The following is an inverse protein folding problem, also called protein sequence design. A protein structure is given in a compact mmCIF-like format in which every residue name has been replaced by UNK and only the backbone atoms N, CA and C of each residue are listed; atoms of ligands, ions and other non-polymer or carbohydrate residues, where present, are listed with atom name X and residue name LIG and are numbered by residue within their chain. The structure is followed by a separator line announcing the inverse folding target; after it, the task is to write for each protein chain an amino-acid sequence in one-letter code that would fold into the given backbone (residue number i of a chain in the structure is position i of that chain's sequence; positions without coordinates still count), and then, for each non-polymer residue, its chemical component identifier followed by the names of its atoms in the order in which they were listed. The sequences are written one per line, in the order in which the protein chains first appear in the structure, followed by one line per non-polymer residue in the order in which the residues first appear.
data_IF_962500219010
#
_entry.id   IF_962500219010
#
_cell.length_a   1.000
_cell.length_b   1.000
_cell.length_c   1.000
_cell.angle_alpha   90.00
_cell.angle_beta   90.00
_cell.angle_gamma   90.00
#
_symmetry.space_group_name_H-M   'P 1'
#
loop_
_entity.id
_entity.type
_entity.pdbx_description
1 polymer ?
#
# COMPACT_ATOMS: atom_id res chain seq x y z
N UNK A 1 -4.97 -2.36 -14.25
CA UNK A 1 -5.30 -3.90 -13.88
C UNK A 1 -4.07 -4.70 -14.23
N UNK A 2 -4.03 -5.50 -13.94
CA UNK A 2 -3.31 -6.70 -14.74
C UNK A 2 -3.98 -6.93 -16.03
N UNK A 3 -2.86 -7.70 -16.83
CA UNK A 3 -3.44 -8.10 -18.35
C UNK A 3 -4.52 -9.36 -18.21
N UNK A 4 -4.82 -10.03 -16.94
CA UNK A 4 -6.01 -10.76 -16.83
C UNK A 4 -7.07 -10.17 -17.05
N UNK A 5 -7.48 -8.77 -16.86
CA UNK A 5 -8.34 -8.66 -17.57
C UNK A 5 -9.16 -8.01 -18.90
N UNK A 6 -7.79 -7.75 -19.50
CA UNK A 6 -8.25 -7.89 -20.66
C UNK A 6 -8.73 -9.50 -21.43
N UNK A 7 -7.86 -10.08 -20.87
CA UNK A 7 -7.67 -11.54 -21.73
C UNK A 7 -9.66 -12.02 -21.07
N UNK A 8 -9.86 -11.73 -20.05
CA UNK A 8 -11.31 -12.11 -19.84
C UNK A 8 -12.32 -11.07 -20.11
N UNK A 9 -12.18 -10.79 -21.61
CA UNK A 9 -12.81 -9.65 -21.95
C UNK A 9 -13.82 -8.31 -20.88
N UNK A 10 -13.11 -8.35 -20.26
CA UNK A 10 -13.97 -7.40 -19.18
C UNK A 10 -14.80 -7.82 -18.32
N UNK A 11 -15.08 -9.48 -18.19
CA UNK A 11 -15.79 -9.56 -17.45
C UNK A 11 -15.06 -9.57 -15.89
N UNK A 12 -16.17 -9.11 -15.28
CA UNK A 12 -15.91 -9.17 -13.78
C UNK A 12 -15.45 -9.93 -12.83
N UNK A 13 -16.95 -11.02 -13.03
CA UNK A 13 -16.63 -12.02 -11.82
C UNK A 13 -15.49 -13.07 -12.55
N UNK A 14 -14.74 -13.36 -13.75
CA UNK A 14 -13.96 -14.09 -14.22
C UNK A 14 -12.73 -13.46 -13.69
N UNK A 15 -12.91 -11.78 -14.00
CA UNK A 15 -11.67 -11.21 -13.65
C UNK A 15 -10.92 -11.28 -11.77
N UNK A 16 -12.55 -10.87 -11.15
CA UNK A 16 -12.63 -11.07 -9.98
C UNK A 16 -11.70 -12.82 -9.45
N UNK A 17 -12.56 -13.67 -9.81
CA UNK A 17 -11.90 -15.23 -9.58
C UNK A 17 -10.61 -15.39 -9.87
N UNK A 18 -9.95 -15.11 -11.15
CA UNK A 18 -8.49 -14.79 -11.23
C UNK A 18 -7.71 -14.15 -10.89
N UNK A 19 -8.02 -12.96 -9.91
CA UNK A 19 -7.33 -12.07 -8.96
C UNK A 19 -7.00 -13.03 -7.41
N UNK A 20 -8.39 -13.62 -6.99
CA UNK A 20 -8.74 -14.15 -5.67
C UNK A 20 -7.13 -15.34 -6.16
N UNK A 21 -7.70 -16.01 -7.14
CA UNK A 21 -6.61 -17.35 -7.21
C UNK A 21 -5.06 -16.91 -7.19
N UNK A 22 -4.65 -15.63 -7.77
CA UNK A 22 -3.30 -15.43 -7.42
C UNK A 22 -3.16 -14.53 -6.12
N UNK A 23 -3.94 -13.80 -6.06
CA UNK A 23 -3.96 -13.39 -4.21
C UNK A 23 -3.29 -14.48 -3.33
N UNK A 24 -4.35 -15.64 -3.61
CA UNK A 24 -4.20 -16.64 -2.42
C UNK A 24 -3.12 -17.84 -2.47
N UNK A 25 -2.76 -17.75 -3.87
CA UNK A 25 -1.24 -18.06 -4.24
C UNK A 25 -0.18 -17.19 -4.36
N UNK A 26 -0.02 -16.16 -4.66
CA UNK A 26 1.24 -15.51 -4.19
C UNK A 26 1.37 -14.38 -2.88
N UNK A 27 0.12 -13.71 -2.38
CA UNK A 27 -0.01 -13.21 -1.31
C UNK A 27 0.03 -14.22 -0.15
N UNK A 28 -0.91 -15.19 0.33
CA UNK A 28 -1.06 -16.00 1.38
C UNK A 28 0.01 -17.16 1.44
N UNK A 29 -0.22 -17.82 0.12
CA UNK A 29 0.75 -19.57 0.35
C UNK A 29 2.50 -19.06 0.20
N UNK A 30 2.52 -17.83 -0.81
CA UNK A 30 4.26 -17.45 -0.90
C UNK A 30 4.88 -17.00 0.04
N UNK A 31 3.86 -16.62 0.97
CA UNK A 31 4.43 -15.34 2.01
C UNK A 31 4.74 -16.21 3.43
N UNK A 32 3.42 -16.95 3.28
CA UNK A 32 3.30 -18.15 4.76
C UNK A 32 4.47 -19.26 4.51
N UNK A 33 4.58 -19.87 3.14
CA UNK A 33 5.45 -20.82 3.01
C UNK A 33 6.88 -20.38 3.07
N UNK A 34 7.72 -19.03 3.14
CA UNK A 34 9.07 -18.35 3.16
C UNK A 34 8.74 -17.61 4.81
N UNK A 35 7.73 -17.78 5.75
CA UNK A 35 7.85 -16.77 7.23
C UNK A 35 7.02 -17.92 7.99
N UNK A 36 7.04 -19.52 8.16
CA UNK A 36 6.29 -20.52 9.13
C UNK A 36 5.96 -19.87 10.68
N UNK A 37 6.02 -18.94 11.09
CA UNK A 37 5.68 -17.66 12.08
C UNK A 37 4.78 -16.95 11.69
N UNK A 38 4.25 -16.88 10.39
CA UNK A 38 2.99 -15.84 10.13
C UNK A 38 1.93 -16.18 10.74
N UNK A 39 1.04 -15.26 11.47
CA UNK A 39 -0.39 -15.17 11.63
C UNK A 39 -0.84 -14.80 10.52
N UNK A 40 -1.66 -15.87 10.09
CA UNK A 40 -2.49 -15.46 8.54
C UNK A 40 -3.59 -14.50 8.43
N UNK A 41 -4.47 -14.67 10.05
CA UNK A 41 -4.92 -13.44 9.95
C UNK A 41 -4.65 -12.09 10.19
N UNK A 42 -3.95 -11.51 10.76
CA UNK A 42 -2.92 -11.03 11.04
C UNK A 42 -2.87 -9.82 9.56
N UNK A 43 -1.95 -11.11 8.76
CA UNK A 43 -1.60 -10.77 7.28
C UNK A 43 -2.67 -9.84 6.62
N UNK A 44 -3.81 -10.68 6.56
CA UNK A 44 -4.97 -9.78 5.97
C UNK A 44 -5.40 -9.37 6.21
N UNK A 45 -5.16 -8.84 7.92
CA UNK A 45 -6.10 -7.59 8.31
C UNK A 45 -4.68 -6.44 7.74
N UNK A 46 -3.81 -6.93 8.01
CA UNK A 46 -2.78 -5.56 7.05
C UNK A 46 -2.80 -5.32 5.91
N UNK A 47 -3.04 -6.57 5.06
CA UNK A 47 -3.46 -5.99 3.74
C UNK A 47 -4.88 -5.50 3.68
N UNK A 48 -5.58 -5.32 4.29
CA UNK A 48 -7.32 -4.70 4.06
C UNK A 48 -6.77 -3.26 4.50
N UNK A 49 -6.14 -3.04 5.85
CA UNK A 49 -5.90 -1.94 6.18
C UNK A 49 -5.02 -1.20 4.95
N UNK A 50 -4.16 -1.80 4.36
CA UNK A 50 -3.10 -1.18 3.76
C UNK A 50 -4.39 -0.65 2.40
N UNK A 51 -4.50 -1.63 1.40
CA UNK A 51 -5.70 -1.58 0.94
C UNK A 51 -6.66 -0.17 0.85
N UNK A 52 -7.52 -0.05 2.21
CA UNK A 52 -8.12 0.91 2.37
C UNK A 52 -7.23 2.52 2.68
N UNK A 53 -6.12 2.21 2.64
CA UNK A 53 -5.51 3.35 3.32
C UNK A 53 -3.81 3.94 1.94
N UNK A 54 -4.19 3.47 1.33
CA UNK A 54 -3.16 3.47 0.23
C UNK A 54 -3.10 4.86 -0.38
N UNK A 55 -2.03 5.83 -0.47
CA UNK A 55 -1.89 7.07 -0.40
C UNK A 55 -1.72 7.88 0.78
N UNK A 56 -2.22 7.22 1.23
CA UNK A 56 -2.03 8.16 3.08
C UNK A 56 -1.15 7.75 3.86
N UNK A 57 -0.68 8.79 4.62
CA UNK A 57 0.32 8.59 5.63
C UNK A 57 0.24 7.72 6.48
N UNK A 58 0.85 6.77 6.83
CA UNK A 58 0.90 5.67 7.69
C UNK A 58 2.14 5.43 8.45
N UNK A 59 2.02 5.24 9.93
CA UNK A 59 3.31 4.57 10.67
C UNK A 59 3.15 2.86 11.00
N UNK A 60 3.81 2.19 11.27
CA UNK A 60 3.64 0.96 11.61
C UNK A 60 2.97 0.64 12.87
N UNK A 61 3.00 1.92 13.89
CA UNK A 61 2.49 2.09 15.00
C UNK A 61 1.13 2.15 14.91
N UNK A 62 0.86 3.44 14.56
CA UNK A 62 -0.65 3.57 14.12
C UNK A 62 -1.50 2.82 13.29
N UNK A 63 -1.11 1.83 12.79
CA UNK A 63 -1.52 0.59 12.35
C UNK A 63 -1.90 -0.36 12.82
N UNK A 64 -0.57 -1.24 13.86
CA UNK A 64 -0.61 -1.74 15.06
C UNK A 64 -1.43 -0.84 16.02
N UNK A 65 -2.21 0.12 16.38
CA UNK A 65 -2.89 0.67 17.31
C UNK A 65 -4.12 0.73 16.89
N UNK A 66 -4.70 0.66 15.16
CA UNK A 66 -6.08 0.64 14.72
C UNK A 66 -6.57 -0.80 14.63
N UNK A 67 -5.81 -1.37 14.38
CA UNK A 67 -5.66 -3.07 14.29
C UNK A 67 -6.33 -3.65 15.05
N UNK A 68 -5.44 -3.10 16.57
CA UNK A 68 -5.79 -3.99 17.91
C UNK A 68 -7.19 -3.10 18.92
N UNK A 69 -7.78 -2.18 17.89
CA UNK A 69 -9.07 -1.64 18.44
C UNK A 69 -10.02 -2.53 18.04
N UNK A 70 -9.81 -3.18 16.25
CA UNK A 70 -10.50 -3.95 15.56
C UNK A 70 -10.73 -4.96 16.11
N UNK A 71 -9.65 -5.76 16.85
CA UNK A 71 -10.03 -6.67 17.51
C UNK A 71 -10.37 -7.36 18.96
N UNK A 72 -11.57 -7.78 19.37
CA UNK A 72 -12.11 -8.38 20.77
C UNK A 72 -12.48 -7.21 21.56
N UNK A 73 -13.72 -7.14 21.04
CA UNK A 73 -14.70 -6.38 22.10
C UNK A 73 -15.01 -7.21 23.17
N UNK A 74 -15.27 -8.32 23.11
CA UNK A 74 -15.59 -9.49 24.01
C UNK A 74 -14.56 -9.85 24.58
N UNK A 75 -13.35 -9.69 25.17
CA UNK A 75 -12.50 -9.72 26.16
C UNK A 75 -12.05 -8.65 27.00
N UNK A 76 -12.04 -7.17 26.49
CA UNK A 76 -11.80 -6.21 26.98
C UNK A 76 -10.10 -6.34 27.15
N UNK A 77 -8.97 -7.02 26.39
CA UNK A 77 -7.72 -7.10 26.68
C UNK A 77 -7.15 -6.96 25.45
N UNK A 78 -7.31 -4.88 25.51
CA UNK A 78 -6.81 -4.67 23.84
C UNK A 78 -5.40 -5.23 24.25
N UNK A 79 -4.73 -5.91 23.39
CA UNK A 79 -3.35 -6.01 23.54
C UNK A 79 -2.96 -5.66 22.49
N UNK A 80 -2.51 -3.85 22.33
CA UNK A 80 -1.77 -3.49 20.89
C UNK A 80 -0.72 -4.42 20.13
N UNK A 81 -0.97 -4.06 18.59
CA UNK A 81 0.23 -5.21 17.83
C UNK A 81 1.34 -4.11 17.88
N UNK A 82 2.35 -4.66 18.28
CA UNK A 82 3.71 -3.95 18.21
C UNK A 82 4.11 -3.40 16.53
N UNK A 83 4.39 -2.18 16.43
CA UNK A 83 4.93 -1.59 15.07
C UNK A 83 5.83 -2.54 14.60
N UNK A 84 7.01 -2.78 15.33
CA UNK A 84 7.95 -4.15 14.79
C UNK A 84 7.16 -4.94 13.97
N UNK A 85 5.91 -5.82 14.70
CA UNK A 85 5.47 -6.69 13.99
C UNK A 85 5.01 -6.11 13.00
N UNK A 86 4.37 -5.04 12.70
CA UNK A 86 3.00 -4.46 11.41
C UNK A 86 4.49 -4.54 10.64
N UNK A 87 5.93 -3.67 10.76
CA UNK A 87 6.65 -3.62 9.71
C UNK A 87 6.88 -4.90 9.35
N UNK A 88 7.09 -5.93 10.32
CA UNK A 88 7.77 -7.02 9.29
C UNK A 88 6.28 -7.69 8.62
N UNK A 89 5.75 -7.22 8.48
CA UNK A 89 4.28 -7.87 7.71
C UNK A 89 3.70 -7.06 6.47
N UNK A 90 4.56 -5.64 6.93
CA UNK A 90 4.96 -4.69 5.37
C UNK A 90 5.87 -4.91 4.57
N UNK A 91 6.94 -5.46 5.58
CA UNK A 91 8.00 -5.79 4.73
C UNK A 91 7.85 -7.18 3.60
N UNK A 92 7.73 -8.31 4.34
CA UNK A 92 7.15 -9.16 3.67
C UNK A 92 5.94 -9.43 2.43
N UNK A 93 4.94 -8.10 2.31
CA UNK A 93 4.47 -7.54 1.45
C UNK A 93 5.25 -6.75 0.12
N UNK A 94 6.23 -6.00 0.88
CA UNK A 94 6.93 -5.47 -0.26
C UNK A 94 7.80 -6.10 -0.80
N UNK A 95 8.56 -7.50 -0.39
CA UNK A 95 9.17 -8.35 -0.73
C UNK A 95 8.27 -9.32 -1.43
N UNK A 96 7.32 -9.34 -1.82
CA UNK A 96 5.78 -10.11 -2.60
C UNK A 96 6.08 -9.51 -3.58
N UNK A 97 6.08 -8.07 -3.64
CA UNK A 97 6.03 -6.40 -4.47
C UNK A 97 4.36 -6.98 -5.04
N UNK A 98 3.38 -6.68 -3.76
CA UNK A 98 1.85 -6.50 -3.75
C UNK A 98 1.81 -4.81 -3.37
N UNK A 99 2.69 -4.47 -2.34
CA UNK A 99 2.74 -3.04 -1.91
C UNK A 99 4.33 -2.44 -1.94
N UNK A 100 4.00 -1.26 -2.23
CA UNK A 100 5.09 -0.35 -2.54
C UNK A 100 4.93 0.65 -1.33
N UNK A 101 6.28 0.76 -0.51
CA UNK A 101 6.52 1.85 0.54
C UNK A 101 7.38 2.62 0.33
N UNK A 102 7.07 4.33 0.05
CA UNK A 102 8.04 5.14 -0.24
C UNK A 102 8.03 6.06 1.15
N UNK A 103 9.56 6.17 1.49
CA UNK A 103 9.43 7.38 2.60
C UNK A 103 9.28 8.95 2.36
N UNK A 104 9.17 9.56 3.36
CA UNK A 104 8.74 11.30 3.02
C UNK A 104 10.89 11.92 2.97
N UNK A 105 10.83 12.54 1.84
CA UNK A 105 11.81 13.07 2.09
C UNK A 105 11.52 14.71 2.27
N UNK A 106 12.32 15.19 3.40
CA UNK A 106 12.43 16.85 3.96
C UNK A 106 13.08 17.78 2.89
N UNK A 107 12.63 18.31 1.99
CA UNK A 107 13.22 19.09 1.23
C UNK A 107 14.36 20.39 1.34
N UNK A 108 13.76 20.99 2.54
CA UNK A 108 14.59 21.68 3.45
C UNK A 108 15.98 21.61 4.02
N UNK A 109 15.32 20.36 4.83
CA UNK A 109 16.42 19.56 5.73
C UNK A 109 17.06 18.54 4.32
N UNK A 110 17.03 18.42 3.40
CA UNK A 110 17.68 17.65 2.46
C UNK A 110 17.77 15.99 3.01
N UNK A 111 16.65 15.37 4.06
CA UNK A 111 16.88 14.53 4.26
C UNK A 111 15.59 13.44 4.36
N UNK A 112 16.32 12.08 4.11
CA UNK A 112 15.10 11.23 4.34
C UNK A 112 14.25 11.04 6.00
N UNK A 113 13.39 11.05 6.14
CA UNK A 113 12.53 10.89 7.34
C UNK A 113 12.31 9.25 7.34
N UNK A 114 12.73 9.09 8.54
CA UNK A 114 12.55 7.56 8.81
C UNK A 114 11.07 6.78 9.46
N UNK A 115 10.21 7.43 9.86
CA UNK A 115 9.10 7.27 10.84
C UNK A 115 7.70 7.02 9.57
N UNK A 116 7.40 7.83 8.63
CA UNK A 116 6.02 7.99 8.38
C UNK A 116 6.57 8.16 6.64
N UNK A 117 5.30 6.94 5.86
CA UNK A 117 5.56 7.03 4.88
C UNK A 117 4.52 6.42 4.17
N UNK A 118 4.60 6.69 2.73
CA UNK A 118 2.98 5.98 1.93
C UNK A 118 2.75 4.61 1.62
N UNK A 119 1.85 3.73 1.33
CA UNK A 119 2.07 2.43 0.44
C UNK A 119 1.12 2.88 -0.39
N UNK A 120 1.42 2.21 -1.64
CA UNK A 120 0.67 2.33 -2.82
C UNK A 120 0.61 1.01 -3.09
N UNK A 121 -0.49 0.05 -3.72
CA UNK A 121 -0.45 -1.50 -4.36
C UNK A 121 0.04 -1.31 -5.98
N UNK A 122 0.21 -2.59 -5.90
CA UNK A 122 0.67 -2.77 -7.77
C UNK A 122 -0.39 -3.16 -9.00
N UNK A 123 -1.59 -3.11 -8.12
CA UNK A 123 -2.80 -3.17 -9.10
C UNK A 123 -4.12 -2.98 -8.19
N UNK A 124 -4.66 -2.19 -8.44
CA UNK A 124 -5.89 -1.54 -8.04
C UNK A 124 -6.94 -2.39 -8.40
N UNK A 125 -6.92 -3.46 -8.98
CA UNK A 125 -7.37 -4.46 -8.87
C UNK A 125 -7.63 -5.54 -8.00
N UNK A 126 -6.41 -5.93 -7.08
CA UNK A 126 -6.50 -6.17 -6.22
C UNK A 126 -7.26 -5.56 -5.10
N UNK A 127 -6.37 -4.59 -5.11
CA UNK A 127 -7.90 -3.38 -4.25
C UNK A 127 -9.02 -3.31 -3.97
N UNK A 128 -9.97 -3.49 -5.45
CA UNK A 128 -11.36 -3.50 -5.55
C UNK A 128 -11.65 -4.97 -5.50
N UNK A 129 -11.22 -5.71 -5.02
CA UNK A 129 -11.26 -7.49 -5.41
C UNK A 129 -11.50 -7.95 -3.53
N UNK A 130 -10.58 -6.78 -3.24
CA UNK A 130 -10.70 -7.20 -1.45
C UNK A 130 -11.79 -6.07 -0.46
N UNK A 131 -12.19 -5.05 -1.15
CA UNK A 131 -12.67 -3.95 -0.50
C UNK A 131 -14.18 -3.83 -1.16
N UNK A 132 -14.21 -3.79 -2.36
CA UNK A 132 -15.37 -3.82 -3.93
C UNK A 132 -14.84 -2.01 -4.12
N UNK A 133 -15.18 -1.56 -5.11
CA UNK A 133 -15.28 -0.17 -5.52
C UNK A 133 -15.89 0.97 -4.96
N UNK A 134 -15.22 1.95 -4.09
CA UNK A 134 -15.65 3.10 -3.43
C UNK A 134 -15.24 4.37 -4.04
N UNK A 135 -15.96 5.27 -4.60
CA UNK A 135 -16.02 6.09 -5.14
C UNK A 135 -15.16 6.98 -4.05
N UNK A 136 -15.10 7.47 -2.92
CA UNK A 136 -14.59 7.89 -1.63
C UNK A 136 -13.24 7.91 -2.24
N UNK A 137 -12.52 6.83 -2.40
CA UNK A 137 -11.47 6.90 -2.81
C UNK A 137 -10.42 7.58 -3.64
N UNK A 138 -11.22 7.83 -4.76
CA UNK A 138 -10.96 8.52 -5.92
C UNK A 138 -9.78 9.09 -6.13
N UNK A 139 -9.32 10.13 -5.21
CA UNK A 139 -8.36 10.78 -5.17
C UNK A 139 -6.87 10.02 -4.97
N UNK A 140 -7.54 9.03 -4.10
CA UNK A 140 -5.99 8.01 -3.60
C UNK A 140 -5.87 7.34 -4.89
N UNK A 141 -6.73 6.74 -5.45
CA UNK A 141 -6.63 5.84 -6.56
C UNK A 141 -5.75 6.57 -7.41
N UNK A 142 -6.32 7.81 -7.92
CA UNK A 142 -5.69 8.77 -9.07
C UNK A 142 -3.91 8.95 -8.42
N UNK A 143 -3.68 9.29 -7.49
CA UNK A 143 -2.83 8.55 -6.65
C UNK A 143 -1.50 8.04 -6.96
N UNK A 144 -2.12 6.66 -6.74
CA UNK A 144 -1.63 5.34 -6.76
C UNK A 144 -1.16 5.46 -8.28
N UNK A 145 -2.47 5.44 -9.44
CA UNK A 145 -1.76 5.01 -10.88
C UNK A 145 -1.20 5.85 -11.26
N UNK A 146 -0.74 7.47 -10.71
CA UNK A 146 0.52 8.34 -10.88
C UNK A 146 1.98 7.49 -11.04
N UNK A 147 1.76 7.07 -9.14
CA UNK A 147 2.88 6.80 -8.62
C UNK A 147 3.29 5.37 -9.80
N UNK A 148 2.31 4.43 -9.94
CA UNK A 148 2.91 3.47 -10.77
C UNK A 148 3.42 3.99 -12.20
N UNK A 149 3.33 5.23 -12.39
CA UNK A 149 2.97 5.29 -14.03
C UNK A 149 5.16 6.26 -13.69
N UNK A 150 5.11 6.80 -12.47
CA UNK A 150 6.69 7.12 -12.30
C UNK A 150 7.58 5.87 -11.83
N UNK A 151 7.28 5.38 -11.22
CA UNK A 151 7.74 3.78 -11.80
C UNK A 151 8.40 3.32 -12.81
N UNK A 152 7.26 2.85 -13.51
CA UNK A 152 6.67 2.75 -15.04
C UNK A 152 7.83 3.78 -15.52
N UNK A 153 8.55 4.72 -15.36
CA UNK A 153 9.30 5.69 -16.30
C UNK A 153 10.72 5.22 -15.67
N UNK A 154 10.96 4.47 -14.76
CA UNK A 154 12.37 4.72 -13.80
C UNK A 154 12.37 5.78 -12.73
N UNK A 155 11.80 6.23 -12.54
CA UNK A 155 11.27 7.77 -11.17
C UNK A 155 12.02 7.03 -10.46
N UNK A 156 13.19 7.60 -9.24
CA UNK A 156 13.17 7.49 -7.78
C UNK A 156 11.84 8.09 -7.36
N UNK A 157 11.20 7.85 -6.69
CA UNK A 157 9.92 8.64 -5.61
C UNK A 157 9.83 8.88 -4.46
N UNK A 158 9.75 9.68 -3.97
CA UNK A 158 9.50 10.35 -2.57
C UNK A 158 8.32 10.77 -2.67
N UNK A 159 8.35 10.99 -1.08
CA UNK A 159 6.56 11.87 -1.06
C UNK A 159 7.59 13.54 -0.44
N UNK A 160 7.18 14.14 -0.85
CA UNK A 160 7.88 15.59 -0.54
C UNK A 160 7.16 16.41 0.76
N UNK A 161 7.73 16.91 1.37
CA UNK A 161 7.57 17.65 2.91
C UNK A 161 8.74 19.15 2.22
N UNK A 162 7.72 19.95 2.91
CA UNK A 162 8.26 21.79 2.67
C UNK A 162 7.60 22.05 3.80
N UNK A 163 8.36 22.55 5.04
CA UNK A 163 7.58 23.06 6.14
C UNK A 163 6.63 21.55 6.64
N UNK A 164 5.23 22.75 6.86
CA UNK A 164 3.63 21.85 7.01
C UNK A 164 3.47 21.54 5.84
N UNK A 165 3.80 21.68 4.53
CA UNK A 165 3.21 21.47 3.39
C UNK A 165 3.85 20.07 2.92
N UNK A 166 2.55 19.19 2.38
CA UNK A 166 3.20 17.75 1.47
C UNK A 166 2.89 18.33 -0.03
N UNK A 167 3.97 17.55 -0.04
CA UNK A 167 3.59 17.31 -2.10
C UNK A 167 3.57 15.78 -2.29
N UNK A 168 2.59 15.24 -3.14
CA UNK A 168 2.54 14.21 -3.47
C UNK A 168 3.63 13.30 -3.83
N UNK A 169 4.21 13.54 -4.40
CA UNK A 169 5.43 13.45 -5.24
C UNK A 169 6.76 14.21 -5.74
N UNK A 170 7.96 13.83 -5.26
CA UNK A 170 9.04 14.08 -5.34
C UNK A 170 9.64 13.00 -6.37
N UNK A 171 9.51 13.13 -7.73
CA UNK A 171 10.34 12.35 -8.46
C UNK A 171 11.95 12.50 -9.54
N UNK A 172 12.63 11.53 -9.07
CA UNK A 172 14.42 11.73 -9.36
C UNK A 172 14.87 11.12 -10.34
N UNK A 173 15.62 11.48 -11.29
CA UNK A 173 15.97 10.70 -12.29
C UNK A 173 17.63 11.46 -12.33
N UNK A 174 19.05 10.67 -13.16
CA UNK A 174 19.93 11.49 -12.94
C UNK A 174 20.15 12.84 -13.11
N UNK A 175 19.16 13.75 -14.18
CA UNK A 175 19.88 14.75 -14.62
C UNK A 175 18.00 15.79 -14.66
N UNK A 176 17.25 15.04 -14.10
CA UNK A 176 16.05 15.31 -13.63
C UNK A 176 15.33 15.48 -12.42
N UNK A 177 14.52 16.26 -12.04
CA UNK A 177 13.74 16.21 -10.59
C UNK A 177 12.43 17.03 -10.59
N UNK A 178 11.51 16.35 -10.67
CA UNK A 178 10.01 17.10 -10.68
C UNK A 178 9.22 17.24 -9.36
N UNK A 179 8.47 17.87 -9.21
CA UNK A 179 7.27 17.97 -8.23
C UNK A 179 6.25 17.72 -8.63
N UNK A 180 5.39 16.98 -7.89
CA UNK A 180 3.80 16.90 -8.84
C UNK A 180 2.86 16.67 -7.54
N UNK A 181 2.21 17.41 -7.64
CA UNK A 181 0.67 17.56 -7.07
C UNK A 181 -0.40 16.59 -7.83
N UNK A 182 -1.29 15.54 -7.11
CA UNK A 182 -2.60 14.76 -8.05
C UNK A 182 -3.59 15.77 -6.99
N UNK A 183 -4.10 15.89 -8.42
CA UNK A 183 -5.34 16.58 -8.30
C UNK A 183 -7.01 16.25 -8.79
N UNK A 184 -7.81 15.87 -8.21
CA UNK A 184 -9.04 15.58 -9.10
C UNK A 184 -9.60 17.05 -9.71
N UNK A 185 -9.72 16.67 -10.70
CA UNK A 185 -10.82 18.37 -11.44
C UNK A 185 -12.52 17.90 -11.50
#
# INVERSE_FOLDING_TARGET
GMPIIREYRFNEARSNQALEGIYSTVVLRDILQRNNQTDQNLLHKIVLFLCSNIGSITSPNSIGNVLANEGDIKTGKIKGIAGKTVEKYISMLRSAFIFYSIGRYDVKGKQLLKTLGKNYIIDLGFRNMLLGYRDVDRGHVIENIVFLELLRRDYRVYIGKIGDTEIDFIAEKPNEKIYIQVTES
#
